data_IF_317981664268
#
_entry.id   IF_317981664268
#
_cell.length_a   1.000
_cell.length_b   1.000
_cell.length_c   1.000
_cell.angle_alpha   90.00
_cell.angle_beta   90.00
_cell.angle_gamma   90.00
#
_symmetry.space_group_name_H-M   'P 1'
#
loop_
_entity.id
_entity.type
_entity.pdbx_description
1 polymer ?
#
# COMPACT_ATOMS: atom_id res chain seq x y z
N UNK A 1 5.28 -16.67 -13.79
CA UNK A 1 5.02 -16.71 -15.19
C UNK A 1 5.86 -15.99 -15.85
N UNK A 2 6.11 -16.17 -17.06
CA UNK A 2 6.62 -15.37 -18.18
C UNK A 2 6.42 -14.28 -18.60
N UNK A 3 4.87 -13.63 -18.20
CA UNK A 3 3.74 -13.02 -18.73
C UNK A 3 3.73 -11.65 -17.40
N UNK A 4 4.37 -11.67 -16.70
CA UNK A 4 4.42 -10.66 -15.33
C UNK A 4 5.28 -9.56 -15.45
N UNK A 5 4.28 -8.39 -15.48
CA UNK A 5 5.30 -7.19 -16.00
C UNK A 5 5.35 -6.36 -14.40
N UNK A 6 6.27 -5.83 -14.30
CA UNK A 6 6.64 -4.88 -13.10
C UNK A 6 6.02 -3.29 -13.47
N UNK A 7 5.58 -2.54 -12.76
CA UNK A 7 4.99 -1.28 -13.71
C UNK A 7 5.64 -0.39 -12.25
N UNK A 8 6.88 0.75 -12.29
CA UNK A 8 7.18 1.42 -10.94
C UNK A 8 6.48 2.63 -11.51
N UNK A 9 5.72 3.34 -10.63
CA UNK A 9 4.91 4.90 -10.89
C UNK A 9 5.60 5.77 -9.78
N UNK A 10 6.59 7.01 -10.23
CA UNK A 10 6.71 7.66 -9.34
C UNK A 10 7.70 9.19 -10.23
N UNK A 11 8.45 9.43 -9.14
CA UNK A 11 9.76 10.57 -10.11
C UNK A 11 10.67 10.50 -10.47
N UNK A 12 10.99 11.27 -10.88
CA UNK A 12 12.36 10.72 -11.82
C UNK A 12 13.29 10.94 -10.96
N UNK A 13 14.24 10.22 -10.81
CA UNK A 13 15.52 10.29 -9.68
C UNK A 13 16.86 9.83 -10.29
N UNK A 14 17.94 9.98 -9.66
CA UNK A 14 18.95 9.89 -10.38
C UNK A 14 19.20 8.03 -10.21
N UNK A 15 18.09 7.25 -9.14
CA UNK A 15 18.59 6.21 -8.77
C UNK A 15 17.41 5.01 -10.42
N UNK A 16 16.89 5.75 -10.98
CA UNK A 16 15.64 5.12 -12.03
C UNK A 16 17.15 4.78 -12.89
N UNK A 17 17.76 5.68 -13.55
CA UNK A 17 18.96 5.29 -14.17
C UNK A 17 19.61 3.97 -14.23
N UNK A 18 19.74 3.31 -12.20
CA UNK A 18 19.98 2.45 -11.77
C UNK A 18 19.34 1.30 -12.31
N UNK A 19 18.15 1.46 -12.07
CA UNK A 19 16.86 0.71 -12.51
C UNK A 19 16.96 -0.03 -13.85
N UNK A 20 16.54 0.94 -14.80
CA UNK A 20 16.99 1.02 -16.16
C UNK A 20 18.62 0.30 -16.08
N UNK A 21 19.26 0.96 -16.24
CA UNK A 21 20.52 -0.08 -16.45
C UNK A 21 20.82 -1.39 -15.86
N UNK A 22 19.75 -1.90 -14.59
CA UNK A 22 19.94 -2.69 -14.05
C UNK A 22 18.88 -3.87 -14.81
N UNK A 23 17.68 -3.39 -15.50
CA UNK A 23 16.85 -3.73 -16.23
C UNK A 23 17.53 -4.34 -17.25
N UNK A 24 18.35 -3.30 -18.17
CA UNK A 24 18.40 -3.59 -19.60
C UNK A 24 19.86 -4.62 -19.56
N UNK A 25 20.57 -4.80 -18.51
CA UNK A 25 21.56 -5.89 -18.32
C UNK A 25 20.93 -7.08 -17.58
N UNK A 26 19.95 -7.59 -17.18
CA UNK A 26 19.21 -8.52 -16.81
C UNK A 26 17.99 -9.01 -18.17
N UNK A 27 18.23 -8.20 -19.34
CA UNK A 27 16.97 -8.75 -20.41
C UNK A 27 15.38 -8.57 -20.04
N UNK A 28 15.20 -7.29 -19.24
CA UNK A 28 14.04 -7.83 -18.30
C UNK A 28 13.46 -6.21 -18.82
N UNK A 29 13.81 -5.38 -19.62
CA UNK A 29 13.35 -3.83 -20.41
C UNK A 29 12.08 -3.92 -21.07
N UNK A 30 11.78 -5.42 -21.64
CA UNK A 30 10.22 -5.69 -21.78
C UNK A 30 9.15 -5.72 -21.04
N UNK A 31 9.87 -5.85 -19.79
CA UNK A 31 8.16 -6.43 -18.55
C UNK A 31 8.86 -5.38 -17.41
N UNK A 32 9.57 -4.42 -17.38
CA UNK A 32 9.87 -3.51 -16.18
C UNK A 32 8.92 -1.86 -17.42
N UNK A 33 8.45 -1.30 -16.20
CA UNK A 33 8.00 -0.17 -17.01
C UNK A 33 8.13 0.56 -15.90
N UNK A 34 8.65 2.47 -16.21
CA UNK A 34 9.20 3.11 -15.68
C UNK A 34 8.19 4.21 -16.16
N UNK A 35 7.51 4.90 -15.19
CA UNK A 35 6.47 5.60 -14.97
C UNK A 35 6.60 7.37 -14.78
N UNK A 36 7.23 7.88 -15.16
CA UNK A 36 6.99 8.89 -14.72
C UNK A 36 5.98 10.19 -14.93
N UNK A 37 5.73 10.81 -13.81
CA UNK A 37 4.82 11.64 -13.48
C UNK A 37 3.32 11.83 -14.19
N UNK A 38 2.94 10.13 -13.55
CA UNK A 38 2.18 9.77 -13.00
C UNK A 38 0.74 11.03 -13.00
N UNK A 39 -0.10 11.34 -13.28
CA UNK A 39 -1.45 12.63 -12.73
C UNK A 39 -1.93 10.95 -11.70
N UNK A 40 -3.15 11.97 -10.94
CA UNK A 40 -3.72 11.13 -10.28
C UNK A 40 -4.61 10.46 -10.81
N UNK A 41 -5.43 10.57 -11.61
CA UNK A 41 -6.34 10.24 -12.65
C UNK A 41 -5.75 8.84 -13.30
N UNK A 42 -4.46 8.96 -14.11
CA UNK A 42 -3.51 7.40 -14.70
C UNK A 42 -3.13 6.52 -13.55
N UNK A 43 -2.72 7.35 -12.12
CA UNK A 43 -2.56 6.62 -11.06
C UNK A 43 -3.58 5.37 -10.85
N UNK A 44 -4.83 6.01 -10.61
CA UNK A 44 -5.98 5.30 -10.39
C UNK A 44 -6.47 4.13 -11.47
N UNK A 45 -5.88 4.42 -12.70
CA UNK A 45 -6.33 3.29 -14.01
C UNK A 45 -5.01 2.57 -13.63
N UNK A 46 -3.81 2.62 -13.30
CA UNK A 46 -2.88 2.03 -13.22
C UNK A 46 -2.60 0.75 -11.68
N UNK A 47 -3.64 1.18 -10.86
CA UNK A 47 -4.02 0.59 -9.63
C UNK A 47 -5.13 -0.03 -10.12
N UNK A 48 -6.34 0.08 -11.14
CA UNK A 48 -7.59 -0.60 -11.54
C UNK A 48 -6.90 -1.76 -12.37
N UNK A 49 -5.97 -1.78 -13.37
CA UNK A 49 -4.92 -2.96 -14.07
C UNK A 49 -4.06 -3.79 -13.46
N UNK A 50 -3.65 -3.47 -11.95
CA UNK A 50 -2.51 -4.12 -11.45
C UNK A 50 -3.57 -5.55 -10.83
N UNK A 51 -2.74 -6.48 -10.96
CA UNK A 51 -2.93 -7.64 -10.50
C UNK A 51 -2.56 -7.93 -8.45
N UNK A 52 -1.85 -7.02 -8.25
CA UNK A 52 -1.34 -6.83 -6.77
C UNK A 52 -0.51 -5.37 -6.80
N UNK A 53 -0.18 -4.75 -5.74
CA UNK A 53 0.22 -3.31 -5.40
C UNK A 53 1.72 -3.92 -4.46
N UNK A 54 3.46 -3.70 -4.62
CA UNK A 54 3.92 -3.60 -3.72
C UNK A 54 4.75 -2.42 -3.67
N UNK A 55 4.51 -2.31 -2.02
CA UNK A 55 5.49 -0.76 -1.48
C UNK A 55 6.37 -0.98 -0.67
N UNK A 56 7.73 -1.42 -1.31
CA UNK A 56 8.67 -1.76 -0.98
C UNK A 56 9.36 -0.33 0.19
N UNK A 57 8.76 0.25 0.97
CA UNK A 57 9.40 1.75 1.59
C UNK A 57 9.63 1.11 3.34
N UNK A 58 11.21 1.73 3.09
CA UNK A 58 11.64 1.58 4.72
C UNK A 58 10.48 2.57 5.31
N UNK A 59 10.71 4.10 5.23
CA UNK A 59 10.09 4.62 6.24
C UNK A 59 8.73 5.85 5.31
N UNK A 60 8.02 5.70 5.90
CA UNK A 60 6.31 6.83 5.70
C UNK A 60 5.85 7.21 6.98
N UNK A 61 5.35 8.49 6.62
CA UNK A 61 4.67 8.97 7.35
C UNK A 61 3.21 8.92 7.38
N UNK A 62 2.20 7.89 6.94
CA UNK A 62 1.26 7.15 6.49
C UNK A 62 1.14 6.07 5.75
N UNK A 63 1.55 5.90 4.58
CA UNK A 63 1.16 4.59 3.78
C UNK A 63 0.00 4.65 2.82
N UNK A 64 -0.51 6.40 3.02
CA UNK A 64 -1.52 6.57 1.58
C UNK A 64 -1.25 5.76 0.22
N UNK A 65 -0.18 5.34 -0.47
CA UNK A 65 -0.09 4.68 -1.34
C UNK A 65 -0.76 3.06 -1.08
N UNK A 66 -1.13 2.44 0.21
CA UNK A 66 -1.60 1.75 0.55
C UNK A 66 -2.86 1.24 0.42
N UNK A 67 -3.28 2.50 1.03
CA UNK A 67 -4.91 2.80 0.83
C UNK A 67 -5.21 2.68 0.05
N UNK A 68 -5.08 3.78 -1.14
CA UNK A 68 -5.19 3.18 -2.76
C UNK A 68 -5.21 2.99 -3.36
N UNK A 69 -4.47 1.64 -3.15
CA UNK A 69 -4.44 0.48 -3.82
C UNK A 69 -5.60 -0.49 -3.07
N UNK A 70 -5.53 -0.60 -1.82
CA UNK A 70 -6.81 -1.30 -1.22
C UNK A 70 -8.26 -0.50 -2.28
N UNK A 71 -8.47 0.51 -1.97
CA UNK A 71 -9.51 0.93 -2.24
C UNK A 71 -9.86 0.74 -3.68
N UNK A 72 -8.84 0.47 -4.72
CA UNK A 72 -8.74 0.07 -5.94
C UNK A 72 -9.24 -1.51 -5.91
N UNK A 73 -9.33 -2.43 -4.78
CA UNK A 73 -9.30 -3.51 -5.01
C UNK A 73 -8.40 -4.81 -5.23
N UNK A 74 -6.75 -4.04 -5.00
CA UNK A 74 -5.77 -4.84 -4.99
C UNK A 74 -5.34 -5.50 -3.51
N UNK A 75 -4.57 -6.45 -3.41
CA UNK A 75 -4.18 -7.12 -2.47
C UNK A 75 -2.53 -6.49 -2.31
N UNK A 76 -2.42 -6.08 -1.10
CA UNK A 76 -0.51 -5.74 -1.06
C UNK A 76 0.41 -6.54 -0.44
N UNK A 77 1.78 -5.99 -0.98
CA UNK A 77 2.57 -6.57 -0.08
C UNK A 77 3.73 -5.23 0.23
N UNK A 78 4.12 -5.01 1.49
CA UNK A 78 4.55 -3.84 2.28
C UNK A 78 5.35 -4.47 2.81
N UNK A 79 6.02 -3.16 3.33
CA UNK A 79 7.64 -3.36 4.48
C UNK A 79 7.06 -3.75 5.84
N UNK A 80 7.18 -3.94 6.73
CA UNK A 80 7.25 -3.98 8.05
C UNK A 80 7.94 -3.06 8.91
N UNK A 81 8.03 -2.37 10.18
CA UNK A 81 8.71 -1.83 10.85
C UNK A 81 8.69 -0.06 11.22
N UNK A 82 7.62 0.08 10.05
CA UNK A 82 7.04 1.83 10.08
C UNK A 82 5.28 1.97 10.02
N UNK A 83 4.56 2.69 9.54
CA UNK A 83 3.25 2.93 10.39
C UNK A 83 2.43 1.99 9.07
N UNK A 84 3.16 1.51 7.65
CA UNK A 84 2.36 0.70 6.61
C UNK A 84 1.91 -0.49 7.58
N UNK A 85 1.77 -0.78 8.53
CA UNK A 85 1.28 -2.12 9.06
C UNK A 85 -0.28 -1.45 9.68
N UNK A 86 0.17 -0.14 10.06
CA UNK A 86 -1.70 0.49 10.38
C UNK A 86 -2.34 0.71 9.55
N UNK A 87 -1.61 1.54 8.04
CA UNK A 87 -2.20 1.60 6.93
C UNK A 87 -3.20 0.83 6.34
N UNK A 88 -2.37 -0.53 5.88
CA UNK A 88 -3.15 -1.83 5.29
C UNK A 88 -3.69 -3.11 6.36
N UNK A 89 -3.33 -3.44 7.39
CA UNK A 89 -3.92 -4.12 8.47
C UNK A 89 -3.67 -5.51 8.22
N UNK A 90 -4.43 -6.31 8.67
CA UNK A 90 -3.11 -7.95 8.76
C UNK A 90 -3.94 -8.51 7.52
N UNK A 91 -4.51 -8.00 6.64
CA UNK A 91 -4.98 -8.70 5.42
C UNK A 91 -3.88 -8.23 4.44
N UNK A 92 -2.93 -7.62 4.82
CA UNK A 92 -1.77 -7.05 3.72
C UNK A 92 -0.40 -8.61 4.15
N UNK A 93 0.36 -8.30 3.05
CA UNK A 93 1.29 -9.19 3.30
C UNK A 93 2.27 -8.44 3.69
N UNK A 94 3.63 -8.60 4.71
CA UNK A 94 4.35 -7.62 5.38
C UNK A 94 5.84 -8.10 5.31
N UNK A 95 7.20 -7.79 4.74
CA UNK A 95 8.31 -8.38 4.53
C UNK A 95 9.06 -7.64 5.52
N UNK A 96 10.33 -7.56 5.59
CA UNK A 96 11.35 -6.96 6.74
C UNK A 96 12.25 -6.34 4.99
N UNK A 97 12.56 -5.22 5.30
CA UNK A 97 12.60 -4.46 4.00
C UNK A 97 13.81 -4.68 3.47
N UNK A 98 14.79 -5.48 4.19
CA UNK A 98 16.16 -5.99 3.86
C UNK A 98 15.95 -7.48 3.39
N UNK A 99 14.84 -8.11 3.15
CA UNK A 99 14.28 -9.66 2.89
C UNK A 99 13.73 -9.22 1.57
N UNK A 100 14.61 -9.37 0.39
CA UNK A 100 14.50 -10.02 -1.16
C UNK A 100 13.46 -10.75 -1.55
N UNK A 101 14.16 -11.86 -0.71
CA UNK A 101 13.45 -13.68 -0.94
C UNK A 101 12.27 -13.37 -0.43
N UNK A 102 11.56 -13.10 1.05
CA UNK A 102 10.72 -13.02 1.32
C UNK A 102 9.68 -12.05 0.57
N UNK A 103 10.20 -10.77 0.04
CA UNK A 103 9.24 -9.88 -0.53
C UNK A 103 8.84 -11.24 -2.24
N UNK A 104 9.97 -11.33 -2.77
CA UNK A 104 9.60 -12.19 -4.23
C UNK A 104 8.63 -13.50 -4.05
N UNK A 105 8.61 -14.12 -2.38
CA UNK A 105 7.97 -14.94 -2.13
C UNK A 105 6.34 -14.56 -1.91
N UNK A 106 6.19 -13.69 -0.92
CA UNK A 106 4.56 -13.18 -0.78
C UNK A 106 4.17 -11.97 -2.17
N UNK A 107 5.20 -11.73 -2.94
CA UNK A 107 4.40 -11.83 -4.28
C UNK A 107 4.15 -12.96 -5.53
N UNK A 108 4.75 -13.99 -5.42
CA UNK A 108 4.42 -14.81 -5.85
C UNK A 108 3.30 -16.09 -5.46
N UNK A 109 3.18 -15.70 -3.80
CA UNK A 109 1.82 -16.51 -2.99
C UNK A 109 0.99 -15.60 -4.01
N UNK A 110 0.58 -14.14 -3.85
CA UNK A 110 -0.53 -13.29 -4.45
C UNK A 110 -0.51 -13.72 -5.96
N UNK A 111 0.33 -13.93 -7.06
CA UNK A 111 0.25 -14.11 -7.80
C UNK A 111 -0.57 -15.82 -8.38
N UNK A 112 0.04 -16.44 -7.37
CA UNK A 112 -0.17 -18.02 -7.89
C UNK A 112 -1.84 -18.43 -7.26
N UNK A 113 -2.22 -17.68 -6.44
CA UNK A 113 -3.20 -18.29 -5.92
C UNK A 113 -4.67 -16.81 -5.83
N UNK A 114 -5.36 -17.03 -6.80
CA UNK A 114 -6.08 -15.84 -7.35
C UNK A 114 -7.39 -15.92 -6.16
N UNK A 115 -7.33 -16.46 -5.58
CA UNK A 115 -8.96 -17.06 -4.54
C UNK A 115 -7.93 -16.10 -2.87
N UNK A 116 -6.82 -16.73 -2.64
CA UNK A 116 -6.02 -15.66 -1.89
C UNK A 116 -6.26 -14.78 -2.19
N UNK A 117 -5.61 -13.84 -3.11
CA UNK A 117 -5.79 -12.60 -3.19
C UNK A 117 -6.91 -11.58 -2.99
N UNK A 118 -8.11 -12.26 -3.47
CA UNK A 118 -9.02 -11.49 -3.69
C UNK A 118 -9.69 -11.58 -2.36
N UNK A 119 -9.69 -12.15 -1.37
CA UNK A 119 -10.15 -12.15 0.06
C UNK A 119 -9.31 -11.53 0.52
N UNK A 120 -8.20 -11.45 0.74
CA UNK A 120 -7.14 -10.51 1.09
C UNK A 120 -7.62 -8.99 0.86
N UNK A 121 -7.82 -8.67 -0.35
CA UNK A 121 -8.40 -7.50 -0.96
C UNK A 121 -9.21 -7.21 -0.10
N UNK A 122 -10.31 -7.76 -0.17
CA UNK A 122 -11.91 -8.16 0.09
C UNK A 122 -11.66 -7.25 1.56
N UNK A 123 -11.09 -7.64 2.45
CA UNK A 123 -10.67 -7.83 3.84
C UNK A 123 -10.15 -6.85 4.12
N UNK A 124 -8.85 -6.15 3.35
CA UNK A 124 -8.27 -5.18 3.53
C UNK A 124 -9.14 -3.68 2.91
N UNK A 125 -10.48 -3.92 1.93
CA UNK A 125 -11.29 -3.01 1.80
C UNK A 125 -11.57 -2.72 2.93
N UNK A 126 -12.51 -3.28 3.72
CA UNK A 126 -13.12 -3.36 4.64
C UNK A 126 -12.24 -2.26 5.96
N UNK A 127 -11.10 -2.83 6.42
CA UNK A 127 -10.25 -2.53 7.20
C UNK A 127 -10.18 -0.73 6.45
N UNK A 128 -9.58 -0.36 5.52
CA UNK A 128 -9.07 1.07 5.24
C UNK A 128 -10.40 1.81 5.02
N UNK A 129 -11.66 1.40 5.20
CA UNK A 129 -12.80 2.32 5.51
C UNK A 129 -12.68 3.42 6.88
N UNK A 130 -12.27 2.64 7.88
CA UNK A 130 -11.86 3.50 8.97
C UNK A 130 -10.96 4.92 8.61
N UNK A 131 -10.48 4.71 7.26
CA UNK A 131 -9.78 5.85 7.24
C UNK A 131 -10.59 7.12 6.28
N UNK A 132 -11.67 7.09 6.38
CA UNK A 132 -12.70 7.57 5.56
C UNK A 132 -13.40 9.01 6.03
N UNK A 133 -13.56 9.84 5.73
CA UNK A 133 -13.49 10.85 6.23
C UNK A 133 -14.81 10.64 7.01
N UNK A 134 -15.38 10.67 6.92
CA UNK A 134 -16.87 10.66 7.71
C UNK A 134 -16.50 9.67 9.20
N UNK A 135 -15.43 8.71 8.73
CA UNK A 135 -15.31 7.79 9.83
C UNK A 135 -14.28 8.66 10.99
N UNK A 136 -13.54 9.54 10.24
CA UNK A 136 -12.48 9.61 10.84
C UNK A 136 -13.22 10.97 11.61
N UNK A 137 -13.60 11.84 11.21
CA UNK A 137 -14.31 12.85 11.98
C UNK A 137 -15.85 12.93 13.11
N UNK A 138 -16.02 11.77 12.83
CA UNK A 138 -16.74 11.12 13.89
C UNK A 138 -16.16 10.77 15.04
N UNK A 139 -14.79 9.74 15.20
CA UNK A 139 -13.64 9.79 15.89
C UNK A 139 -13.36 10.93 16.76
N UNK A 140 -12.87 11.77 16.00
CA UNK A 140 -12.60 12.70 16.32
C UNK A 140 -13.49 13.97 17.42
N UNK A 141 -15.07 13.87 16.88
CA UNK A 141 -16.21 14.36 17.74
C UNK A 141 -16.71 13.17 19.04
N UNK A 142 -16.26 12.39 18.93
CA UNK A 142 -16.41 11.50 19.79
C UNK A 142 -15.03 11.97 21.17
N UNK A 143 -13.77 12.17 20.66
CA UNK A 143 -12.94 12.34 21.86
C UNK A 143 -12.89 13.42 22.10
N UNK A 144 -13.37 14.87 21.65
CA UNK A 144 -13.75 16.06 22.29
C UNK A 144 -15.26 15.78 23.16
N UNK A 145 -16.03 14.93 23.09
CA UNK A 145 -17.27 14.67 23.77
C UNK A 145 -16.42 14.38 25.32
N UNK A 146 -15.92 13.04 25.14
CA UNK A 146 -15.21 12.16 25.81
C UNK A 146 -14.55 13.51 26.81
N UNK A 147 -14.01 14.21 26.61
CA UNK A 147 -12.61 14.98 27.20
C UNK A 147 -13.36 16.02 28.12
N UNK A 148 -14.57 16.70 27.46
CA UNK A 148 -15.33 17.56 27.73
C UNK A 148 -16.12 17.25 28.86
N UNK A 149 -16.83 15.38 28.61
CA UNK A 149 -17.03 15.32 30.03
C UNK A 149 -16.21 14.93 31.24
N UNK A 150 -15.43 14.39 30.89
CA UNK A 150 -14.33 14.07 32.15
C UNK A 150 -13.71 15.26 33.01
N UNK A 151 -14.17 16.48 32.06
CA UNK A 151 -12.89 17.73 32.74
C UNK A 151 -14.46 18.02 33.50
N UNK A 152 -15.85 18.04 33.12
CA UNK A 152 -16.95 18.53 33.88
C UNK A 152 -17.28 17.48 35.12
N UNK A 153 -16.89 15.99 35.35
CA UNK A 153 -16.54 15.39 36.27
C UNK A 153 -15.78 15.57 37.35
N UNK A 154 -14.40 16.31 37.40
CA UNK A 154 -13.28 16.68 37.36
C UNK A 154 -13.23 17.96 38.31
N UNK A 155 -14.41 19.33 38.08
CA UNK A 155 -15.07 20.46 38.02
C UNK A 155 -16.02 20.25 39.64
N UNK A 156 -16.50 18.75 39.74
CA UNK A 156 -17.64 18.77 40.62
C UNK A 156 -17.01 18.54 42.14
N UNK A 157 -15.86 17.82 42.05
CA UNK A 157 -14.75 17.24 43.02
C UNK A 157 -14.51 18.35 43.71
#
# INVERSE_FOLDING_TARGET
SNDTHLVIAGRNTPYTKEIEAWTKNHNLSDRVHILNNVNNDDLAGIYQLATCFVYPSRYEGFGLPIIEAIQCGLSVVACTGSCLEEAGGDSCLYVHPDDVEGMAAALKQLLNNPEERIQRAQKAREYVTRFENNNVAAQVQQQYLKTIETKRLSMKK
#
